data_IF_142077658065
#
_entry.id   IF_142077658065
#
_cell.length_a   1.000
_cell.length_b   1.000
_cell.length_c   1.000
_cell.angle_alpha   90.00
_cell.angle_beta   90.00
_cell.angle_gamma   90.00
#
_symmetry.space_group_name_H-M   'P 1'
#
loop_
_entity.id
_entity.type
_entity.pdbx_description
1 polymer ?
#
# COMPACT_ATOMS: atom_id res chain seq x y z
N UNK A 1 57.54 3.23 -45.60
CA UNK A 1 56.13 3.69 -45.37
C UNK A 1 56.11 4.96 -46.49
N UNK A 2 55.09 5.21 -46.88
CA UNK A 2 54.79 5.84 -47.99
C UNK A 2 54.36 7.55 -46.62
N UNK A 3 54.80 8.75 -47.17
CA UNK A 3 55.00 9.91 -46.39
C UNK A 3 53.07 9.79 -45.59
N UNK A 4 52.40 9.47 -46.65
CA UNK A 4 50.58 9.73 -46.65
C UNK A 4 50.13 9.15 -45.51
N UNK A 5 50.51 7.52 -45.14
CA UNK A 5 50.37 6.90 -44.82
C UNK A 5 50.85 7.43 -43.04
N UNK A 6 51.57 8.12 -42.92
CA UNK A 6 52.19 8.24 -41.62
C UNK A 6 51.21 9.26 -41.03
N UNK A 7 50.74 9.96 -42.10
CA UNK A 7 49.79 11.13 -41.78
C UNK A 7 48.80 11.07 -41.48
N UNK A 8 47.80 9.69 -42.32
CA UNK A 8 46.35 9.29 -41.75
C UNK A 8 46.29 8.64 -40.20
N UNK A 9 47.91 7.93 -40.05
CA UNK A 9 47.74 7.07 -38.94
C UNK A 9 47.62 8.18 -37.54
N UNK A 10 48.53 9.42 -37.72
CA UNK A 10 48.79 10.30 -36.46
C UNK A 10 46.80 10.90 -36.75
N UNK A 11 46.09 11.12 -37.57
CA UNK A 11 44.75 12.10 -37.37
C UNK A 11 43.91 11.17 -36.97
N UNK A 12 44.01 9.55 -37.76
CA UNK A 12 42.86 8.59 -36.66
C UNK A 12 43.42 8.53 -35.02
N UNK A 13 44.90 8.38 -34.74
CA UNK A 13 45.65 8.54 -33.32
C UNK A 13 44.59 9.82 -32.52
N UNK A 14 44.73 11.22 -33.61
CA UNK A 14 44.49 12.17 -33.20
C UNK A 14 42.79 12.23 -32.06
N UNK A 15 41.99 11.39 -33.34
CA UNK A 15 40.74 11.81 -33.27
C UNK A 15 40.04 11.00 -32.19
N UNK A 16 41.09 9.83 -32.24
CA UNK A 16 40.52 8.58 -31.26
C UNK A 16 41.18 9.54 -29.44
N UNK A 17 41.88 9.93 -29.90
CA UNK A 17 42.38 10.77 -28.28
C UNK A 17 41.27 11.65 -27.81
N UNK A 18 40.64 12.81 -29.30
CA UNK A 18 39.74 13.55 -28.80
C UNK A 18 38.06 13.21 -28.36
N UNK A 19 37.99 11.93 -29.32
CA UNK A 19 36.74 10.73 -28.86
C UNK A 19 36.79 10.16 -26.93
N UNK A 20 37.75 9.94 -26.64
CA UNK A 20 38.03 9.21 -25.53
C UNK A 20 37.87 10.87 -24.91
N UNK A 21 38.19 12.15 -24.55
CA UNK A 21 37.83 12.97 -23.78
C UNK A 21 36.67 13.28 -24.33
N UNK A 22 35.72 13.25 -25.00
CA UNK A 22 34.36 13.78 -25.10
C UNK A 22 33.89 12.30 -24.77
N UNK A 23 34.11 12.14 -23.31
CA UNK A 23 33.05 11.38 -22.62
C UNK A 23 31.80 11.88 -22.37
N UNK A 24 30.74 12.05 -22.72
CA UNK A 24 29.35 12.85 -22.29
C UNK A 24 29.67 12.13 -20.57
N UNK A 25 29.40 13.70 -19.98
CA UNK A 25 28.73 13.35 -18.52
C UNK A 25 27.53 13.15 -18.66
N UNK A 26 27.82 12.03 -18.74
CA UNK A 26 26.77 10.69 -17.92
C UNK A 26 25.38 12.09 -16.99
N UNK A 27 24.55 12.46 -17.63
CA UNK A 27 23.82 12.69 -16.98
C UNK A 27 22.58 11.66 -16.90
N UNK A 28 23.54 10.18 -15.87
CA UNK A 28 22.73 10.01 -14.97
C UNK A 28 22.22 11.20 -14.11
N UNK A 29 20.93 12.15 -14.57
CA UNK A 29 19.97 12.57 -13.80
C UNK A 29 19.95 11.26 -12.47
N UNK A 30 20.37 11.39 -11.38
CA UNK A 30 19.74 10.45 -10.10
C UNK A 30 18.50 11.00 -10.53
N UNK A 31 18.61 9.86 -10.93
CA UNK A 31 16.73 8.72 -10.91
C UNK A 31 16.87 8.37 -9.48
N UNK A 32 16.61 9.30 -8.36
CA UNK A 32 16.03 9.28 -7.10
C UNK A 32 14.95 8.98 -7.69
N UNK A 33 14.27 7.77 -8.08
CA UNK A 33 12.90 6.94 -7.77
C UNK A 33 12.72 7.34 -6.35
N UNK A 34 12.08 8.47 -5.83
CA UNK A 34 11.27 8.44 -4.40
C UNK A 34 10.78 7.81 -4.57
N UNK A 35 10.45 6.63 -3.33
CA UNK A 35 9.75 5.69 -3.34
C UNK A 35 8.66 6.39 -3.35
N UNK A 36 7.34 6.40 -4.44
CA UNK A 36 6.26 6.57 -4.87
C UNK A 36 5.36 5.63 -3.88
N UNK A 37 5.24 5.47 -2.57
CA UNK A 37 3.91 4.66 -2.07
C UNK A 37 3.40 4.78 -2.48
N UNK A 38 2.22 4.49 -2.54
CA UNK A 38 0.90 4.29 -3.32
C UNK A 38 0.54 3.28 -2.59
N UNK A 39 -1.18 3.91 -2.05
CA UNK A 39 -2.03 3.23 -0.87
C UNK A 39 -3.02 3.03 -1.56
N UNK A 40 -4.35 1.99 -1.86
CA UNK A 40 -5.53 2.01 -2.36
C UNK A 40 -6.06 1.96 -1.86
N UNK A 41 -6.98 3.34 -1.74
CA UNK A 41 -8.10 3.29 -0.64
C UNK A 41 -9.59 2.97 -1.41
N UNK A 42 -10.24 2.07 -0.94
CA UNK A 42 -11.09 1.31 -1.48
C UNK A 42 -12.51 1.42 -0.08
N UNK A 43 -13.88 1.51 -1.03
CA UNK A 43 -15.03 1.64 -0.27
C UNK A 43 -15.81 3.18 -0.64
N UNK A 44 -16.01 4.07 0.95
CA UNK A 44 -16.24 4.93 0.52
C UNK A 44 -15.71 6.28 -0.50
N UNK A 45 -14.06 5.48 -0.43
CA UNK A 45 -12.97 6.36 -1.31
C UNK A 45 -12.91 5.48 -2.17
N UNK A 46 -12.35 5.25 -3.20
CA UNK A 46 -11.98 4.57 -4.44
C UNK A 46 -10.92 5.19 -5.15
N UNK A 47 -9.57 5.46 -4.08
CA UNK A 47 -8.52 6.55 -4.53
C UNK A 47 -7.37 6.03 -4.32
N UNK A 48 -6.01 6.27 -5.07
CA UNK A 48 -5.17 5.63 -4.94
C UNK A 48 -4.31 6.99 -4.44
N UNK A 49 -3.62 6.82 -3.09
CA UNK A 49 -2.84 8.13 -2.48
C UNK A 49 -1.19 7.43 -2.65
N UNK A 50 -0.73 8.75 -3.20
CA UNK A 50 0.94 8.43 -3.41
C UNK A 50 0.99 9.38 -2.16
N UNK A 51 2.38 8.52 -1.71
CA UNK A 51 3.21 9.56 -0.65
C UNK A 51 4.51 9.48 -0.75
N UNK A 52 5.32 9.83 -0.19
CA UNK A 52 7.03 9.96 -0.27
C UNK A 52 7.61 9.51 0.95
N UNK A 53 6.92 8.98 1.78
CA UNK A 53 7.60 7.82 2.61
C UNK A 53 6.65 6.88 3.15
N UNK A 54 6.57 5.99 3.82
CA UNK A 54 5.83 4.78 4.41
C UNK A 54 4.49 5.89 5.42
N UNK A 55 3.38 5.78 5.17
CA UNK A 55 2.51 6.26 5.73
C UNK A 55 1.38 5.57 6.89
N UNK A 56 1.28 6.23 7.71
CA UNK A 56 0.67 5.83 8.84
C UNK A 56 -0.93 6.04 8.15
N UNK A 57 -1.38 5.46 9.02
CA UNK A 57 -3.30 5.50 9.01
C UNK A 57 -3.89 7.08 8.88
N UNK A 58 -3.19 7.53 10.02
CA UNK A 58 -3.63 8.60 10.38
C UNK A 58 -3.07 10.06 9.30
N UNK A 59 -1.89 9.40 8.41
CA UNK A 59 -1.90 10.38 7.34
C UNK A 59 -2.17 10.00 6.26
N UNK A 60 -2.69 8.81 6.04
CA UNK A 60 -3.83 8.21 4.90
C UNK A 60 -5.46 9.59 5.53
N UNK A 61 -5.66 9.06 6.41
CA UNK A 61 -7.10 9.82 6.87
C UNK A 61 -6.72 11.65 6.81
N UNK A 62 -5.64 11.88 6.90
CA UNK A 62 -5.20 13.36 6.98
C UNK A 62 -5.20 13.45 5.61
N UNK A 63 -4.47 13.15 4.24
CA UNK A 63 -4.83 13.15 3.39
C UNK A 63 -6.11 12.96 2.84
N UNK A 64 -6.97 12.63 3.05
CA UNK A 64 -8.76 12.16 2.79
C UNK A 64 -9.39 13.57 2.91
N UNK A 65 -8.76 14.52 4.34
CA UNK A 65 -10.07 14.74 5.32
C UNK A 65 -10.94 14.41 5.72
N UNK A 66 -10.80 13.47 6.93
CA UNK A 66 -11.88 12.49 7.31
C UNK A 66 -11.48 12.11 8.88
N UNK A 67 -12.48 12.55 9.73
CA UNK A 67 -12.28 12.22 10.89
C UNK A 67 -12.27 10.29 11.47
N UNK A 68 -11.37 10.10 12.18
CA UNK A 68 -11.48 8.66 12.85
C UNK A 68 -12.81 8.33 13.12
N UNK A 69 -13.68 8.61 12.33
CA UNK A 69 -14.98 7.60 13.26
C UNK A 69 -14.99 5.96 13.28
N UNK A 70 -14.19 5.71 12.43
CA UNK A 70 -13.95 3.97 12.55
C UNK A 70 -13.33 3.30 13.09
N UNK A 71 -12.73 3.72 13.95
CA UNK A 71 -11.57 3.34 14.93
C UNK A 71 -10.77 3.07 14.89
N UNK A 72 -9.87 3.33 13.37
CA UNK A 72 -8.65 3.05 13.32
C UNK A 72 -7.54 3.27 13.92
N UNK A 73 -6.43 2.50 14.32
CA UNK A 73 -5.24 2.73 15.08
C UNK A 73 -4.43 3.91 14.31
N UNK A 74 -4.32 4.98 14.31
CA UNK A 74 -3.35 6.26 13.61
C UNK A 74 -2.14 5.57 13.27
N UNK A 75 -2.11 4.75 14.60
CA UNK A 75 -0.35 5.17 14.40
C UNK A 75 0.22 3.65 14.08
N UNK A 76 -0.54 2.89 12.84
CA UNK A 76 -0.62 2.04 12.27
C UNK A 76 0.01 2.55 10.94
N UNK A 77 1.46 1.71 10.37
CA UNK A 77 2.05 1.76 9.44
C UNK A 77 1.48 0.91 8.46
N UNK A 78 1.65 1.48 6.84
CA UNK A 78 0.62 0.66 5.87
C UNK A 78 1.77 0.80 4.92
N UNK A 79 1.75 -0.48 4.44
CA UNK A 79 2.58 -0.82 3.44
C UNK A 79 2.36 -0.23 2.25
N UNK A 80 3.86 -0.15 1.10
CA UNK A 80 3.42 0.22 -0.30
C UNK A 80 2.55 -0.60 -0.95
N UNK A 81 1.44 -0.55 -1.56
CA UNK A 81 0.63 -1.44 -2.44
C UNK A 81 -0.47 -1.95 -1.73
N UNK A 82 -0.29 -1.74 -0.28
CA UNK A 82 -1.80 -1.98 0.36
C UNK A 82 -2.80 -1.83 -0.24
N UNK A 83 -4.30 -2.43 0.20
CA UNK A 83 -5.44 -2.04 0.32
C UNK A 83 -5.82 -1.09 1.89
N UNK A 84 -6.30 -0.39 1.91
CA UNK A 84 -6.97 0.66 3.32
C UNK A 84 -8.44 0.74 2.96
N UNK A 85 -9.32 -0.25 3.23
CA UNK A 85 -10.92 -0.13 3.37
C UNK A 85 -11.33 0.42 4.37
N UNK A 86 -12.23 1.46 3.75
CA UNK A 86 -13.00 2.84 4.80
C UNK A 86 -14.38 2.12 4.44
N UNK A 87 -15.29 2.21 5.02
CA UNK A 87 -16.61 1.74 5.02
C UNK A 87 -17.49 2.51 4.79
N UNK A 88 -18.54 2.86 4.30
CA UNK A 88 -19.80 3.81 4.67
C UNK A 88 -20.05 4.13 5.94
N UNK A 89 -19.79 4.95 6.49
CA UNK A 89 -20.26 5.82 7.78
C UNK A 89 -21.94 5.57 8.27
N UNK A 90 -22.51 5.68 6.91
CA UNK A 90 -24.30 5.72 6.89
C UNK A 90 -24.97 4.44 7.07
N UNK A 91 -24.06 3.14 7.18
CA UNK A 91 -24.51 1.51 7.48
C UNK A 91 -24.31 1.69 9.11
N UNK A 92 -24.83 0.59 9.37
CA UNK A 92 -24.86 -0.26 10.43
C UNK A 92 -23.44 -0.81 10.64
N UNK A 93 -22.74 -0.67 11.14
CA UNK A 93 -21.61 -1.12 11.45
C UNK A 93 -20.82 -1.66 12.41
N UNK A 94 -20.42 -3.05 12.63
CA UNK A 94 -19.98 -3.96 13.59
C UNK A 94 -18.52 -3.87 14.10
N UNK A 95 -18.30 -3.24 15.24
CA UNK A 95 -16.28 -3.40 15.23
C UNK A 95 -16.09 -4.58 15.80
N UNK A 96 -15.08 -5.38 14.98
CA UNK A 96 -14.12 -6.25 15.05
C UNK A 96 -13.37 -6.17 16.26
N UNK A 97 -12.95 -5.28 16.82
CA UNK A 97 -12.56 -5.43 18.06
C UNK A 97 -13.37 -5.54 18.95
N UNK A 98 -14.36 -4.69 19.85
CA UNK A 98 -15.55 -4.70 20.65
C UNK A 98 -16.48 -5.25 20.30
N UNK A 99 -17.12 -5.96 19.01
CA UNK A 99 -18.18 -6.54 19.01
C UNK A 99 -18.67 -8.03 19.99
N UNK A 100 -19.86 -7.91 20.38
CA UNK A 100 -20.19 -9.39 20.63
C UNK A 100 -20.13 -10.59 19.55
N UNK A 101 -20.53 -11.67 20.39
CA UNK A 101 -20.55 -12.97 19.51
C UNK A 101 -22.03 -13.07 18.47
N UNK A 102 -23.37 -12.36 19.34
CA UNK A 102 -23.94 -12.38 18.75
C UNK A 102 -24.43 -11.35 17.80
N UNK A 103 -23.89 -10.08 17.67
CA UNK A 103 -23.77 -9.09 16.63
C UNK A 103 -22.43 -9.51 15.87
N UNK A 104 -21.49 -10.06 16.19
CA UNK A 104 -20.77 -10.84 14.49
C UNK A 104 -22.08 -11.65 13.91
N UNK A 105 -22.50 -12.62 14.65
CA UNK A 105 -23.27 -13.60 14.27
C UNK A 105 -24.61 -13.07 13.37
N UNK A 106 -25.06 -11.46 13.34
CA UNK A 106 -25.91 -10.52 12.27
C UNK A 106 -25.12 -10.69 11.45
N UNK A 107 -24.01 -10.73 10.60
CA UNK A 107 -22.87 -10.72 9.58
C UNK A 107 -23.48 -11.82 8.83
N UNK A 108 -24.37 -11.57 8.02
CA UNK A 108 -24.54 -12.80 6.83
C UNK A 108 -23.35 -13.65 6.25
N UNK A 109 -23.50 -14.88 6.71
CA UNK A 109 -22.14 -15.85 6.21
C UNK A 109 -21.32 -16.00 7.43
N UNK A 110 -21.45 -15.02 8.77
CA UNK A 110 -20.76 -15.23 9.83
C UNK A 110 -21.42 -16.15 10.60
N UNK A 111 -21.07 -17.79 11.01
CA UNK A 111 -21.53 -18.74 11.82
C UNK A 111 -20.93 -18.77 13.37
N UNK A 112 -21.87 -19.45 14.23
CA UNK A 112 -21.27 -19.29 15.26
C UNK A 112 -19.85 -19.45 15.35
N UNK A 113 -19.20 -21.13 14.76
CA UNK A 113 -17.83 -20.82 14.74
C UNK A 113 -17.09 -20.17 13.99
N UNK A 114 -17.62 -19.23 13.57
CA UNK A 114 -16.69 -17.99 12.77
C UNK A 114 -16.50 -16.78 13.19
N UNK A 115 -17.68 -16.48 14.23
CA UNK A 115 -18.13 -15.88 15.40
C UNK A 115 -16.78 -15.75 16.39
N UNK A 116 -16.74 -17.21 16.92
CA UNK A 116 -15.57 -17.29 18.06
C UNK A 116 -14.48 -17.34 17.66
N UNK A 117 -14.12 -17.65 16.31
CA UNK A 117 -12.86 -17.48 15.51
C UNK A 117 -11.99 -16.33 15.72
N UNK A 118 -13.34 -15.35 15.68
CA UNK A 118 -13.33 -13.36 15.67
C UNK A 118 -13.15 -12.92 16.91
N UNK A 119 -13.54 -14.03 17.95
CA UNK A 119 -13.35 -13.21 19.04
C UNK A 119 -11.76 -13.96 19.74
N UNK A 120 -11.57 -15.12 19.16
CA UNK A 120 -10.37 -15.68 19.65
C UNK A 120 -8.72 -14.82 18.62
N UNK A 121 -8.94 -14.79 17.77
CA UNK A 121 -7.99 -14.00 16.98
C UNK A 121 -7.59 -12.20 17.43
N UNK A 122 -8.91 -11.72 17.75
CA UNK A 122 -8.97 -10.24 18.75
C UNK A 122 -8.03 -10.64 20.21
N UNK A 123 -8.17 -11.73 20.60
CA UNK A 123 -7.90 -11.75 22.15
C UNK A 123 -6.06 -12.46 21.85
N UNK A 124 -5.71 -12.15 20.91
CA UNK A 124 -4.25 -12.58 20.27
C UNK A 124 -3.66 -11.68 19.08
N UNK A 125 -4.42 -10.69 18.78
CA UNK A 125 -4.13 -9.86 17.93
C UNK A 125 -5.03 -9.04 18.05
N UNK A 126 -5.16 -8.20 17.86
CA UNK A 126 -6.10 -6.82 17.51
C UNK A 126 -6.09 -6.60 16.34
N UNK A 127 -7.09 -6.63 15.73
CA UNK A 127 -7.15 -5.97 14.16
C UNK A 127 -7.00 -4.57 14.39
N UNK A 128 -5.78 -4.27 13.00
CA UNK A 128 -5.61 -2.90 13.01
C UNK A 128 -6.32 -2.36 11.94
N UNK A 129 -6.69 -2.99 10.55
CA UNK A 129 -7.48 -2.77 9.50
C UNK A 129 -8.78 -3.79 9.44
N UNK A 130 -9.65 -3.41 8.17
CA UNK A 130 -10.44 -4.35 8.16
C UNK A 130 -10.10 -5.68 6.90
N UNK A 131 -9.58 -5.45 6.58
CA UNK A 131 -8.45 -6.44 5.96
C UNK A 131 -8.41 -7.83 6.67
N UNK A 132 -7.54 -7.01 7.92
CA UNK A 132 -6.74 -8.26 8.60
C UNK A 132 -7.88 -9.28 8.84
N UNK A 133 -9.30 -9.05 8.90
CA UNK A 133 -10.49 -10.25 9.11
C UNK A 133 -9.80 -11.32 8.85
N UNK A 134 -9.54 -11.10 7.35
CA UNK A 134 -8.93 -12.30 6.16
C UNK A 134 -7.73 -13.37 7.09
N UNK A 135 -7.37 -12.69 7.94
CA UNK A 135 -6.21 -13.93 8.44
C UNK A 135 -7.49 -14.48 9.47
N UNK A 136 -8.52 -14.45 9.54
CA UNK A 136 -9.13 -15.52 10.27
C UNK A 136 -9.86 -16.94 9.86
N UNK A 137 -8.97 -17.91 9.95
CA UNK A 137 -9.60 -19.60 9.53
C UNK A 137 -11.49 -19.58 9.41
N UNK A 138 -11.59 -19.32 7.66
CA UNK A 138 -12.77 -19.38 7.43
C UNK A 138 -13.37 -18.36 6.67
N UNK A 139 -13.08 -17.22 7.01
CA UNK A 139 -12.89 -15.90 6.03
C UNK A 139 -11.79 -15.53 5.04
N UNK A 140 -12.53 -16.29 4.00
CA UNK A 140 -11.53 -16.48 2.97
C UNK A 140 -12.33 -15.04 1.91
N UNK A 141 -11.28 -14.07 0.98
CA UNK A 141 -11.51 -13.37 0.57
C UNK A 141 -13.40 -13.09 -0.31
N UNK A 142 -13.74 -13.81 -0.62
CA UNK A 142 -14.84 -14.05 -1.36
C UNK A 142 -15.94 -13.51 0.42
N UNK A 143 -15.55 -14.11 0.94
CA UNK A 143 -16.22 -13.48 2.22
C UNK A 143 -16.66 -12.69 2.61
N UNK A 144 -14.89 -11.59 2.65
CA UNK A 144 -14.50 -10.72 3.03
C UNK A 144 -15.09 -9.44 2.33
N UNK A 145 -15.25 -9.88 1.14
CA UNK A 145 -15.98 -9.10 0.23
C UNK A 145 -17.11 -8.22 0.33
N UNK A 146 -17.74 -9.52 0.83
CA UNK A 146 -19.30 -9.70 0.95
C UNK A 146 -19.77 -8.82 2.32
N UNK A 147 -18.52 -8.55 3.23
CA UNK A 147 -19.00 -8.19 4.44
C UNK A 147 -18.42 -6.97 5.03
N UNK A 148 -17.71 -6.64 3.81
CA UNK A 148 -16.33 -5.58 4.68
C UNK A 148 -17.40 -3.92 4.75
N UNK A 149 -18.32 -4.12 3.96
CA UNK A 149 -19.27 -2.95 4.35
C UNK A 149 -19.70 -2.56 5.52
N UNK A 150 -20.12 -4.07 6.29
CA UNK A 150 -21.03 -4.06 7.21
C UNK A 150 -19.72 -3.97 8.56
N UNK A 151 -18.21 -3.45 8.56
CA UNK A 151 -17.79 -4.18 10.02
C UNK A 151 -16.43 -2.13 10.06
N UNK A 152 -16.01 -2.47 11.21
CA UNK A 152 -15.43 -1.25 11.49
C UNK A 152 -14.19 -1.73 12.36
N UNK A 153 -13.53 -1.22 13.44
CA UNK A 153 -12.63 -1.37 14.66
C UNK A 153 -13.27 -1.07 15.83
#
# INVERSE_FOLDING_TARGET
MKKHEIIGLLIVLLISTVYSFVLPEENVAKIVLEPEITIIVEGCYNETLIFNQTPTIGDVLEKLKIENVYGFDQTVVLESQSVFYIPDASLELISLNNATIDELMTIKGIGPKTAQKIIDYRNQTPFKTIEDIQNVSGIGEKTYLRIRELLCL
#
